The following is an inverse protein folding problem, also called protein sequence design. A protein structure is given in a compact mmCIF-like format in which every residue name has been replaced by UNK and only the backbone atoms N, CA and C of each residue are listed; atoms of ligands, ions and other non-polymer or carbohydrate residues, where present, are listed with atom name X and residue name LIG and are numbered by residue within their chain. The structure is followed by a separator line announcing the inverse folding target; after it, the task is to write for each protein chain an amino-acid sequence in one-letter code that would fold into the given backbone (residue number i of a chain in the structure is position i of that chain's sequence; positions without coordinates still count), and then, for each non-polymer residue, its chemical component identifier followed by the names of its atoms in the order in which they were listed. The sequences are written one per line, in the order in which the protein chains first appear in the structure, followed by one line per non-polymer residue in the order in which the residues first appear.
data_IF_445482203057
#
_entry.id   IF_445482203057
#
_cell.length_a   1.000
_cell.length_b   1.000
_cell.length_c   1.000
_cell.angle_alpha   90.00
_cell.angle_beta   90.00
_cell.angle_gamma   90.00
#
_symmetry.space_group_name_H-M   'P 1'
#
loop_
_entity.id
_entity.type
_entity.pdbx_description
1 polymer ?
#
# COMPACT_ATOMS: atom_id res chain seq x y z
N UNK A 1 -0.99 -2.35 -11.66
CA UNK A 1 0.13 -1.90 -10.48
C UNK A 1 1.28 -2.04 -10.82
N UNK A 2 1.93 -3.35 -11.29
CA UNK A 2 3.33 -3.48 -11.49
C UNK A 2 3.76 -3.15 -13.11
N UNK A 3 3.31 -3.58 -13.85
CA UNK A 3 3.67 -2.53 -14.89
C UNK A 3 3.82 -1.14 -14.88
N UNK A 4 2.77 -0.11 -14.19
CA UNK A 4 2.86 1.24 -14.01
C UNK A 4 4.51 1.38 -13.04
N UNK A 5 4.42 0.76 -12.21
CA UNK A 5 6.12 0.61 -11.16
C UNK A 5 7.04 0.07 -11.99
N UNK A 6 6.77 -0.55 -12.61
CA UNK A 6 8.18 -0.92 -13.32
C UNK A 6 8.38 0.18 -15.06
N UNK A 7 7.49 0.99 -15.46
CA UNK A 7 7.43 2.05 -16.19
C UNK A 7 8.16 3.35 -15.59
N UNK A 8 7.35 3.48 -14.59
CA UNK A 8 7.83 4.81 -14.07
C UNK A 8 7.46 4.91 -12.58
N UNK A 9 9.07 5.07 -12.31
CA UNK A 9 9.05 5.03 -11.03
C UNK A 9 9.23 5.71 -10.00
N UNK A 10 8.63 6.60 -10.15
CA UNK A 10 8.14 8.05 -9.49
C UNK A 10 7.04 8.40 -9.52
N UNK A 11 5.98 7.50 -9.82
CA UNK A 11 4.91 7.62 -10.42
C UNK A 11 4.04 7.70 -8.87
N UNK A 12 3.26 8.37 -8.56
CA UNK A 12 2.36 8.05 -7.03
C UNK A 12 1.31 6.73 -8.08
N UNK A 13 1.17 6.09 -7.45
CA UNK A 13 -0.21 4.73 -8.01
C UNK A 13 -0.83 4.05 -6.80
N UNK A 14 -2.13 4.80 -7.21
CA UNK A 14 -2.91 4.52 -6.01
C UNK A 14 -3.59 3.43 -6.50
N UNK A 15 -4.12 2.71 -5.00
CA UNK A 15 -5.17 1.26 -5.43
C UNK A 15 -6.50 1.84 -4.07
N UNK A 16 -7.45 1.41 -4.52
CA UNK A 16 -8.75 1.88 -4.17
C UNK A 16 -9.85 0.53 -4.08
N UNK A 17 -10.23 0.06 -3.24
CA UNK A 17 -11.22 -0.98 -2.98
C UNK A 17 -10.40 -2.57 -2.52
N UNK A 18 -10.98 -2.75 -1.14
CA UNK A 18 -10.51 -3.69 -0.63
C UNK A 18 -9.21 -4.01 0.22
N UNK A 19 -8.88 -2.94 0.59
CA UNK A 19 -7.36 -3.07 0.87
C UNK A 19 -7.60 -2.47 2.55
N UNK A 20 -7.00 -3.69 3.06
CA UNK A 20 -7.24 -3.90 4.79
C UNK A 20 -5.64 -4.67 4.93
N UNK A 21 -5.47 -5.05 5.95
CA UNK A 21 -4.22 -5.47 6.64
C UNK A 21 -4.11 -7.14 5.69
N UNK A 22 -4.95 -7.48 5.53
CA UNK A 22 -4.30 -9.01 4.83
C UNK A 22 -4.09 -8.55 3.11
N UNK A 23 -4.44 -7.55 2.87
CA UNK A 23 -4.71 -7.42 1.06
C UNK A 23 -3.17 -5.93 0.67
N UNK A 24 -2.87 -5.28 2.28
CA UNK A 24 -1.97 -4.54 1.63
C UNK A 24 -0.99 -4.88 1.29
N UNK A 25 -0.32 -5.85 1.48
CA UNK A 25 1.02 -6.59 1.31
C UNK A 25 1.33 -6.64 -0.16
N UNK A 26 0.61 -7.30 -0.73
CA UNK A 26 0.01 -7.57 -2.43
C UNK A 26 0.19 -6.32 -3.01
N UNK A 27 -0.63 -5.15 -2.80
CA UNK A 27 -0.80 -3.94 -3.11
C UNK A 27 0.54 -3.21 -3.76
N UNK A 28 1.33 -3.04 -2.27
CA UNK A 28 2.55 -2.50 -1.77
C UNK A 28 3.34 -3.21 -2.68
N UNK A 29 3.38 -4.73 -2.41
CA UNK A 29 4.78 -5.12 -3.57
C UNK A 29 4.80 -5.21 -4.53
N UNK A 30 3.31 -5.08 -5.03
CA UNK A 30 2.92 -4.72 -6.30
C UNK A 30 3.17 -3.16 -7.38
N UNK A 31 3.55 -2.55 -5.86
CA UNK A 31 3.91 -1.12 -6.20
C UNK A 31 3.23 0.11 -6.16
N UNK A 32 1.82 -0.28 -5.54
CA UNK A 32 1.13 1.04 -4.66
C UNK A 32 2.02 1.72 -3.83
N UNK A 33 1.71 3.22 -3.64
CA UNK A 33 2.22 3.97 -2.86
C UNK A 33 1.17 4.82 -2.02
N UNK A 34 -0.29 4.77 -3.11
CA UNK A 34 -1.40 5.77 -2.27
C UNK A 34 -2.31 4.82 -2.24
N UNK A 35 -3.10 4.81 -0.89
CA UNK A 35 -3.85 3.76 -0.72
C UNK A 35 -5.18 4.61 0.64
N UNK A 36 -6.17 3.75 -0.71
CA UNK A 36 -7.76 4.31 -0.08
C UNK A 36 -8.26 3.04 0.55
N UNK A 37 -8.26 3.74 1.67
CA UNK A 37 -8.56 2.22 2.99
C UNK A 37 -10.23 2.59 3.48
N UNK A 38 -11.35 2.28 2.87
CA UNK A 38 -12.60 2.81 3.89
C UNK A 38 -13.11 1.68 4.94
N UNK A 39 -13.59 0.38 4.63
CA UNK A 39 -14.09 -0.49 5.49
C UNK A 39 -13.45 -1.13 6.64
N UNK A 40 -11.89 -0.99 6.50
CA UNK A 40 -10.98 -1.99 6.71
C UNK A 40 -11.02 -1.10 7.76
N UNK A 41 -10.79 0.39 7.65
CA UNK A 41 -10.49 1.59 9.09
C UNK A 41 -11.41 1.62 9.80
N UNK A 42 -12.73 1.73 9.32
CA UNK A 42 -14.30 1.93 10.09
C UNK A 42 -14.52 0.95 10.44
N UNK A 43 -14.63 -0.22 10.46
CA UNK A 43 -15.16 -1.00 10.87
C UNK A 43 -14.46 -1.62 12.02
N UNK A 44 -13.26 -1.10 11.77
CA UNK A 44 -11.86 -1.76 13.23
C UNK A 44 -12.35 -1.51 14.67
N UNK A 45 -12.11 -1.90 15.56
CA UNK A 45 -12.41 -1.46 17.02
C UNK A 45 -10.96 -0.34 17.28
N UNK A 46 -9.76 -0.78 16.60
CA UNK A 46 -8.68 -0.09 16.67
C UNK A 46 -7.98 0.59 14.93
N UNK A 47 -8.90 2.08 14.61
CA UNK A 47 -8.77 2.18 13.28
C UNK A 47 -6.81 2.45 13.34
N UNK A 48 -6.64 3.03 14.11
CA UNK A 48 -5.22 3.63 14.54
C UNK A 48 -4.18 2.71 13.82
N UNK A 49 -4.34 1.32 15.21
CA UNK A 49 -3.87 0.21 14.68
C UNK A 49 -3.55 -0.52 13.04
N UNK A 50 -4.59 0.07 12.32
CA UNK A 50 -5.22 -0.52 10.85
C UNK A 50 -4.61 0.25 10.33
N UNK A 51 -4.61 1.92 10.05
CA UNK A 51 -3.56 2.45 9.20
C UNK A 51 -2.06 2.84 9.36
N UNK A 52 -1.61 2.57 10.95
CA UNK A 52 0.19 1.74 11.17
C UNK A 52 0.53 0.25 10.02
N UNK A 53 -0.42 -0.57 10.20
CA UNK A 53 -0.10 -1.65 9.67
C UNK A 53 -0.36 -1.52 7.97
N UNK A 54 -1.00 -0.28 7.66
CA UNK A 54 -1.44 -0.23 5.79
C UNK A 54 0.01 0.87 5.26
N UNK A 55 0.30 1.84 6.72
CA UNK A 55 1.70 2.64 6.49
C UNK A 55 2.85 1.82 6.17
N UNK A 56 3.15 1.01 7.68
CA UNK A 56 4.59 0.24 7.52
C UNK A 56 4.38 -0.91 6.35
N UNK A 57 3.60 -1.56 5.72
CA UNK A 57 3.41 -2.36 4.95
C UNK A 57 4.01 -1.53 3.63
N UNK A 58 3.61 -0.27 3.25
CA UNK A 58 3.84 0.20 2.32
C UNK A 58 5.43 1.17 2.32
N UNK A 59 5.47 1.71 3.29
CA UNK A 59 6.95 2.05 3.40
C UNK A 59 8.04 0.79 3.56
N UNK A 60 7.52 -0.19 3.81
CA UNK A 60 8.65 -1.80 4.15
C UNK A 60 9.11 -1.93 1.98
N UNK A 61 7.54 -1.71 1.61
CA UNK A 61 7.82 -2.13 -0.02
C UNK A 61 8.36 -0.83 -0.87
N UNK A 62 8.16 0.23 -0.50
CA UNK A 62 8.72 1.58 -1.46
C UNK A 62 10.45 1.51 -0.65
N UNK A 63 11.12 1.08 0.01
CA UNK A 63 12.39 0.64 0.90
C UNK A 63 12.54 -0.17 -0.20
N UNK A 64 12.20 -1.22 -0.38
CA UNK A 64 12.70 -2.47 -1.15
C UNK A 64 12.48 -2.27 -2.78
N UNK A 65 11.45 -1.46 -3.19
CA UNK A 65 11.53 -1.21 -4.49
C UNK A 65 12.65 0.19 -4.84
N UNK A 66 12.84 1.18 -4.03
CA UNK A 66 13.93 1.91 -4.39
C UNK A 66 15.29 1.28 -4.08
N UNK A 67 15.70 0.63 -3.28
CA UNK A 67 17.17 -0.33 -3.30
C UNK A 67 17.05 -1.43 -3.93
N UNK A 68 16.69 -1.38 -5.39
CA UNK A 68 16.73 -2.48 -6.66
C UNK A 68 16.89 -1.14 -7.66
N UNK A 69 16.98 -0.15 -7.20
CA UNK A 69 17.41 1.32 -8.53
C UNK A 69 18.54 1.39 -8.18
#
# INVERSE_FOLDING_TARGET
VKHLRNTYKSLDIEVDGGLGPSTIDTAAEAGANMIVSGSAIISSKEPQQVISVLKESVNKWIDINWSKT
#
